data_IF_738810212802
#
_entry.id   IF_738810212802
#
_cell.length_a   1.000
_cell.length_b   1.000
_cell.length_c   1.000
_cell.angle_alpha   90.00
_cell.angle_beta   90.00
_cell.angle_gamma   90.00
#
_symmetry.space_group_name_H-M   'P 1'
#
loop_
_entity.id
_entity.type
_entity.pdbx_description
1 polymer ?
#
# COMPACT_ATOMS: atom_id res chain seq x y z
N UNK A 1 -5.12 -24.46 -19.70
CA UNK A 1 -5.96 -23.38 -18.57
C UNK A 1 -5.18 -22.20 -19.14
N UNK A 2 -6.01 -21.25 -19.08
CA UNK A 2 -5.32 -19.85 -18.88
C UNK A 2 -5.66 -19.35 -17.48
N UNK A 3 -4.31 -18.86 -16.75
CA UNK A 3 -4.51 -18.79 -15.33
C UNK A 3 -5.18 -17.43 -15.40
N UNK A 4 -5.79 -17.39 -14.11
CA UNK A 4 -6.80 -16.15 -13.78
C UNK A 4 -5.55 -15.00 -13.62
N UNK A 5 -5.87 -13.78 -14.43
CA UNK A 5 -5.14 -12.16 -13.69
C UNK A 5 -5.32 -11.71 -12.71
N UNK A 6 -4.02 -11.90 -11.91
CA UNK A 6 -3.94 -11.46 -11.07
C UNK A 6 -4.33 -10.24 -10.59
N UNK A 7 -5.17 -9.91 -9.72
CA UNK A 7 -6.20 -8.28 -9.07
C UNK A 7 -6.23 -8.11 -8.30
N UNK A 8 -5.66 -6.76 -7.77
CA UNK A 8 -5.31 -6.32 -5.99
C UNK A 8 -7.11 -5.20 -6.08
N UNK A 9 -7.62 -5.19 -5.22
CA UNK A 9 -8.93 -4.24 -5.03
C UNK A 9 -7.79 -3.18 -3.91
N UNK A 10 -7.99 -1.73 -4.51
CA UNK A 10 -7.75 -0.54 -4.28
C UNK A 10 -8.69 0.73 -4.24
N UNK A 11 -10.12 0.14 -4.44
CA UNK A 11 -11.21 0.76 -3.85
C UNK A 11 -10.52 1.85 -2.98
N UNK A 12 -11.54 3.39 -3.76
CA UNK A 12 -11.98 4.42 -2.04
C UNK A 12 -13.04 3.66 -1.50
N UNK A 13 -12.78 3.68 -0.21
CA UNK A 13 -14.27 3.19 0.93
C UNK A 13 -15.05 4.32 0.46
N UNK A 14 -16.33 4.34 1.39
CA UNK A 14 -17.07 5.53 1.45
C UNK A 14 -17.08 5.95 2.97
N UNK A 15 -16.12 5.43 3.63
CA UNK A 15 -16.11 5.98 5.28
C UNK A 15 -14.93 4.81 6.22
N UNK A 16 -14.70 4.90 7.21
CA UNK A 16 -14.25 3.97 8.13
C UNK A 16 -14.97 3.82 9.49
N UNK A 17 -14.36 3.13 10.32
CA UNK A 17 -15.13 3.04 11.21
C UNK A 17 -13.88 3.55 12.32
N UNK A 18 -14.31 4.39 13.37
CA UNK A 18 -13.64 4.99 14.29
C UNK A 18 -14.07 4.53 15.72
N UNK A 19 -13.02 4.00 16.31
CA UNK A 19 -13.03 3.24 17.79
C UNK A 19 -13.56 2.02 17.45
N UNK A 20 -13.65 1.57 16.46
CA UNK A 20 -14.88 0.45 16.34
C UNK A 20 -16.30 0.67 16.60
N UNK A 21 -16.43 2.14 17.07
CA UNK A 21 -18.20 2.00 17.72
C UNK A 21 -18.86 3.33 16.33
N UNK A 22 -18.32 3.84 15.97
CA UNK A 22 -18.63 4.72 14.82
C UNK A 22 -18.81 4.82 13.50
N UNK A 23 -19.73 4.81 12.48
CA UNK A 23 -18.97 4.73 11.13
C UNK A 23 -19.25 6.74 10.49
N UNK A 24 -18.03 6.90 10.14
CA UNK A 24 -17.84 8.43 9.77
C UNK A 24 -17.64 8.09 8.27
N UNK A 25 -18.98 8.68 7.64
CA UNK A 25 -19.00 8.71 6.28
C UNK A 25 -18.10 9.66 5.40
N UNK A 26 -16.76 9.20 5.42
CA UNK A 26 -15.72 9.79 4.48
C UNK A 26 -15.17 9.15 3.37
N UNK A 27 -15.37 9.58 2.24
CA UNK A 27 -14.87 8.70 0.95
C UNK A 27 -13.51 9.25 0.71
N UNK A 28 -12.50 7.56 0.45
CA UNK A 28 -11.42 8.13 0.08
C UNK A 28 -10.82 6.46 0.54
N UNK A 29 -9.49 6.82 0.44
CA UNK A 29 -8.75 5.56 0.77
C UNK A 29 -7.76 5.58 2.15
N UNK A 30 -8.46 5.13 3.15
CA UNK A 30 -8.39 5.32 4.41
C UNK A 30 -6.40 4.76 4.82
N UNK A 31 -5.97 4.31 4.16
CA UNK A 31 -4.55 3.59 4.51
C UNK A 31 -3.69 4.75 3.40
N UNK A 32 -2.04 5.38 3.73
CA UNK A 32 -1.26 6.32 2.95
C UNK A 32 -0.65 4.87 2.31
N UNK A 33 -0.04 3.89 2.94
CA UNK A 33 0.60 2.74 2.49
C UNK A 33 -0.21 1.55 2.17
N UNK A 34 -0.07 1.18 0.30
CA UNK A 34 -0.68 -0.09 0.31
C UNK A 34 0.86 -1.15 0.18
N UNK A 35 0.23 -2.37 1.17
CA UNK A 35 1.14 -3.59 0.59
C UNK A 35 0.49 -4.76 0.09
N UNK A 36 0.55 -4.81 -1.41
CA UNK A 36 -0.11 -5.44 -2.46
C UNK A 36 0.81 -7.12 -2.20
N UNK A 37 0.61 -8.22 -1.73
CA UNK A 37 1.49 -9.69 -1.98
C UNK A 37 1.22 -10.84 -2.90
N UNK A 38 1.84 -10.94 -3.46
CA UNK A 38 1.94 -11.86 -4.96
C UNK A 38 2.39 -13.19 -5.00
N UNK A 39 2.11 -14.48 -4.75
CA UNK A 39 2.62 -15.64 -4.37
C UNK A 39 3.03 -16.18 -6.03
N UNK A 40 4.20 -16.21 -6.92
CA UNK A 40 4.45 -16.29 -8.11
C UNK A 40 4.28 -17.83 -8.20
N UNK A 41 4.62 -18.56 -7.20
CA UNK A 41 4.48 -20.14 -7.27
C UNK A 41 3.07 -20.98 -7.58
N UNK A 42 2.59 -21.22 -8.53
CA UNK A 42 1.57 -21.47 -8.86
C UNK A 42 1.47 -23.33 -9.22
N UNK A 43 1.84 -24.20 -8.84
CA UNK A 43 2.03 -25.42 -9.17
C UNK A 43 2.30 -26.27 -7.68
N UNK A 44 2.27 -27.51 -7.42
CA UNK A 44 2.87 -28.74 -6.59
C UNK A 44 3.17 -27.69 -5.57
N UNK A 45 4.73 -27.25 -5.59
CA UNK A 45 5.40 -26.79 -4.60
C UNK A 45 5.05 -25.59 -3.88
N UNK A 46 3.64 -25.11 -4.59
CA UNK A 46 3.03 -23.71 -4.02
C UNK A 46 2.74 -24.11 -2.42
N UNK A 47 4.17 -23.32 -1.41
CA UNK A 47 3.41 -22.93 0.13
C UNK A 47 3.19 -21.95 0.34
N UNK A 48 1.64 -21.67 0.93
CA UNK A 48 1.42 -20.11 1.06
C UNK A 48 1.82 -19.83 2.31
N UNK A 49 2.42 -20.60 2.98
CA UNK A 49 2.79 -20.50 4.48
C UNK A 49 4.40 -20.27 4.51
N UNK A 50 5.26 -20.44 3.44
CA UNK A 50 6.53 -19.94 2.87
C UNK A 50 6.81 -18.77 2.56
N UNK A 51 7.26 -17.40 3.56
CA UNK A 51 7.28 -16.14 3.63
C UNK A 51 8.02 -15.97 1.99
N UNK A 52 9.13 -16.70 1.62
CA UNK A 52 10.12 -16.74 1.08
C UNK A 52 9.40 -17.18 -0.29
N UNK A 53 8.76 -17.22 -0.40
CA UNK A 53 7.58 -17.90 -2.09
C UNK A 53 6.71 -16.42 -2.11
N UNK A 54 6.62 -15.25 -1.29
CA UNK A 54 5.91 -14.20 -1.24
C UNK A 54 6.62 -12.89 -2.06
N UNK A 55 5.87 -12.25 -2.85
CA UNK A 55 6.76 -10.85 -3.34
C UNK A 55 5.28 -9.72 -3.35
N UNK A 56 6.12 -9.27 -2.20
CA UNK A 56 5.72 -7.79 -1.83
C UNK A 56 5.82 -6.32 -2.30
N UNK A 57 4.90 -5.75 -2.78
CA UNK A 57 4.54 -4.41 -3.78
C UNK A 57 4.46 -3.20 -2.72
N UNK A 58 4.98 -2.27 -2.25
CA UNK A 58 4.53 -1.13 -1.43
C UNK A 58 4.71 0.30 -1.86
N UNK A 59 3.55 0.60 -1.92
CA UNK A 59 2.84 1.64 -2.78
C UNK A 59 2.18 2.43 -1.91
N UNK A 60 2.41 3.99 -2.08
CA UNK A 60 1.78 5.04 -1.49
C UNK A 60 0.54 5.42 -1.90
N UNK A 61 -0.45 5.49 -1.50
CA UNK A 61 -1.54 6.02 -1.92
C UNK A 61 -1.93 6.70 -3.12
N UNK A 62 -0.77 7.86 -2.72
CA UNK A 62 -0.67 9.62 -3.98
C UNK A 62 -0.45 8.59 -5.17
N UNK A 63 0.20 7.15 -5.28
CA UNK A 63 0.93 6.76 -6.38
C UNK A 63 -0.21 5.86 -7.21
N UNK A 64 -1.46 5.23 -6.25
CA UNK A 64 -2.10 5.11 -6.87
C UNK A 64 -3.25 5.44 -7.96
N UNK A 65 -3.38 4.50 -9.38
CA UNK A 65 -4.27 5.08 -10.16
C UNK A 65 -5.99 5.12 -9.98
N UNK A 66 -5.90 6.37 -10.18
CA UNK A 66 -7.76 6.24 -9.61
C UNK A 66 -8.80 5.10 -10.71
N UNK A 67 -8.57 4.03 -9.37
CA UNK A 67 -9.85 3.02 -9.97
C UNK A 67 -10.16 2.11 -8.76
N UNK A 68 -10.87 1.12 -8.97
CA UNK A 68 -11.14 0.21 -7.74
C UNK A 68 -10.63 -1.08 -7.70
N UNK A 69 -9.40 -1.40 -9.12
CA UNK A 69 -8.68 -2.34 -8.59
C UNK A 69 -7.77 -2.07 -9.52
N UNK A 70 -6.59 -2.99 -9.15
CA UNK A 70 -5.27 -2.96 -10.19
C UNK A 70 -4.67 -4.29 -10.65
N UNK A 71 -3.97 -4.24 -11.88
CA UNK A 71 -3.50 -5.37 -11.89
C UNK A 71 -2.42 -5.84 -11.64
N UNK A 72 -1.42 -7.29 -11.42
CA UNK A 72 -0.32 -7.33 -11.00
C UNK A 72 0.96 -6.56 -12.09
N UNK A 73 0.53 -6.45 -13.15
CA UNK A 73 1.38 -5.87 -14.42
C UNK A 73 1.44 -4.54 -14.64
N UNK A 74 0.02 -4.00 -14.07
CA UNK A 74 0.36 -2.44 -13.56
C UNK A 74 1.05 -2.07 -12.28
N UNK A 75 0.95 -2.86 -10.70
CA UNK A 75 1.65 -2.92 -9.51
C UNK A 75 3.23 -2.82 -10.15
N UNK A 76 3.17 -4.03 -10.75
CA UNK A 76 5.18 -4.14 -11.13
C UNK A 76 5.46 -3.05 -12.28
N UNK A 77 4.58 -2.11 -12.20
CA UNK A 77 5.08 -0.56 -13.19
C UNK A 77 5.36 0.46 -12.12
N UNK A 78 4.66 0.05 -10.91
CA UNK A 78 4.13 1.07 -9.67
C UNK A 78 5.81 1.11 -8.53
N UNK A 79 6.13 -0.18 -8.55
CA UNK A 79 6.77 -0.87 -7.15
C UNK A 79 7.80 -1.67 -7.51
N UNK A 80 8.66 -1.67 -7.15
CA UNK A 80 9.71 -2.88 -7.28
C UNK A 80 9.03 -4.49 -6.25
N UNK A 81 9.39 -5.25 -6.96
CA UNK A 81 9.36 -6.40 -5.57
C UNK A 81 10.11 -6.38 -4.99
N UNK A 82 9.21 -6.64 -3.40
CA UNK A 82 10.23 -6.69 -2.35
C UNK A 82 9.73 -7.97 -1.72
N UNK A 83 11.11 -8.92 -0.80
CA UNK A 83 10.87 -9.99 -0.58
C UNK A 83 10.24 -9.48 1.19
N UNK A 84 10.15 -10.86 1.85
CA UNK A 84 9.72 -10.56 3.13
C UNK A 84 10.83 -9.64 4.00
N UNK A 85 11.89 -10.26 3.99
CA UNK A 85 13.01 -10.15 4.59
C UNK A 85 13.31 -8.15 4.48
N UNK A 86 12.87 -7.68 3.29
CA UNK A 86 13.07 -6.35 2.77
C UNK A 86 11.69 -5.53 3.32
N UNK A 87 10.30 -6.67 3.43
CA UNK A 87 9.33 -5.56 3.57
C UNK A 87 8.98 -4.26 4.91
N UNK A 88 9.50 -4.74 5.65
CA UNK A 88 9.38 -3.97 6.93
C UNK A 88 10.10 -2.46 6.67
N UNK A 89 11.60 -2.81 6.22
CA UNK A 89 12.32 -1.60 5.91
C UNK A 89 11.49 -0.25 5.10
N UNK A 90 11.40 -1.43 3.47
CA UNK A 90 10.65 -1.01 2.62
C UNK A 90 8.92 0.04 3.19
N UNK A 91 8.60 -0.70 3.72
CA UNK A 91 7.37 0.21 4.50
C UNK A 91 7.66 1.67 5.21
N UNK A 92 8.73 1.52 6.35
CA UNK A 92 9.48 2.35 6.79
C UNK A 92 9.66 3.68 6.16
N UNK A 93 10.86 3.29 4.82
CA UNK A 93 11.21 4.15 4.13
C UNK A 93 10.21 5.44 3.59
N UNK A 94 9.37 4.52 2.94
CA UNK A 94 7.45 5.47 2.80
C UNK A 94 7.14 6.21 3.96
N UNK A 95 6.82 5.51 5.14
CA UNK A 95 6.73 6.38 6.46
C UNK A 95 7.79 7.26 6.28
N UNK A 96 8.60 7.40 6.11
CA UNK A 96 9.59 8.74 6.97
C UNK A 96 9.56 9.58 5.51
N UNK A 97 9.01 9.32 4.16
CA UNK A 97 8.76 10.41 3.36
C UNK A 97 8.05 11.18 3.58
N UNK A 98 6.31 10.23 3.78
CA UNK A 98 5.47 11.04 4.59
C UNK A 98 5.57 12.15 5.79
N UNK A 99 6.49 11.93 6.59
CA UNK A 99 7.26 12.37 7.36
C UNK A 99 7.66 13.80 7.11
N UNK A 100 8.49 13.77 6.15
CA UNK A 100 9.28 14.68 5.69
C UNK A 100 8.31 15.68 4.82
N UNK A 101 7.81 15.05 4.29
CA UNK A 101 6.75 16.28 3.55
C UNK A 101 5.84 17.05 4.19
N UNK A 102 5.35 16.41 5.11
CA UNK A 102 4.91 16.89 6.31
C UNK A 102 5.74 18.55 6.90
N UNK A 103 6.65 18.16 6.79
CA UNK A 103 7.85 19.16 7.83
C UNK A 103 8.26 20.47 7.28
N UNK A 104 7.63 20.52 5.67
CA UNK A 104 8.31 21.52 4.99
C UNK A 104 7.13 22.97 4.89
N UNK A 105 6.02 22.54 5.30
CA UNK A 105 4.84 23.92 5.84
C UNK A 105 4.97 24.56 7.07
N UNK A 106 6.11 24.72 6.72
CA UNK A 106 6.13 26.43 7.07
C UNK A 106 6.00 26.88 8.84
N UNK A 107 6.90 26.59 9.21
CA UNK A 107 6.78 27.46 10.65
C UNK A 107 6.55 28.70 10.79
N UNK A 108 5.63 29.55 10.70
CA UNK A 108 5.12 30.74 10.96
C UNK A 108 5.74 31.07 12.59
N UNK A 109 7.10 31.79 12.41
CA UNK A 109 7.50 32.51 13.04
C UNK A 109 7.03 33.84 14.10
N UNK A 110 6.29 33.15 15.22
CA UNK A 110 5.39 34.12 16.16
C UNK A 110 6.57 34.66 16.68
N UNK A 111 7.05 35.84 16.36
CA UNK A 111 7.32 36.88 16.74
C UNK A 111 6.90 37.83 17.75
N UNK A 112 7.26 37.56 19.29
CA UNK A 112 6.93 37.56 20.53
C UNK A 112 8.22 38.99 20.77
N UNK A 113 7.64 40.44 20.71
CA UNK A 113 8.25 41.73 21.49
C UNK A 113 6.72 42.26 21.72
#
# INVERSE_FOLDING_TARGET
MKGSKSVFDIAPRTGYWEDGSRWIPQPGRNADIYVLAYHPVDDERADHRDPAQWLFYVIATTALPDQKTVSLGRVVSLAEPRRFDGLAQSVEALRENFRSDAGDNGFAQFSIY
#
